data_IF_875467728174
#
_entry.id   IF_875467728174
#
_cell.length_a   1.000
_cell.length_b   1.000
_cell.length_c   1.000
_cell.angle_alpha   90.00
_cell.angle_beta   90.00
_cell.angle_gamma   90.00
#
_symmetry.space_group_name_H-M   'P 1'
#
loop_
_entity.id
_entity.type
_entity.pdbx_description
1 polymer ?
#
# COMPACT_ATOMS: atom_id res chain seq x y z
N UNK A 1 3.07 -13.45 -16.52
CA UNK A 1 1.95 -12.85 -15.94
C UNK A 1 0.97 -14.08 -15.15
N UNK A 2 0.79 -13.66 -14.25
CA UNK A 2 -0.04 -14.53 -13.42
C UNK A 2 -0.94 -13.89 -12.73
N UNK A 3 -2.11 -14.25 -13.29
CA UNK A 3 -3.72 -14.11 -13.02
C UNK A 3 -4.24 -14.52 -11.93
N UNK A 4 -4.92 -13.75 -11.40
CA UNK A 4 -5.83 -14.00 -10.00
C UNK A 4 -7.14 -14.19 -10.67
N UNK A 5 -8.04 -14.98 -9.80
CA UNK A 5 -9.17 -15.35 -10.53
C UNK A 5 -10.62 -15.44 -9.10
N UNK A 6 -11.72 -14.83 -8.92
CA UNK A 6 -12.63 -15.21 -8.15
C UNK A 6 -13.90 -15.91 -8.94
N UNK A 7 -14.67 -16.44 -7.89
CA UNK A 7 -15.61 -17.76 -8.76
C UNK A 7 -16.34 -17.24 -10.06
N UNK A 8 -16.33 -15.84 -10.35
CA UNK A 8 -17.09 -15.13 -11.41
C UNK A 8 -16.26 -14.69 -12.77
N UNK A 9 -14.74 -14.23 -12.11
CA UNK A 9 -14.19 -13.31 -12.93
C UNK A 9 -12.41 -13.60 -12.98
N UNK A 10 -11.78 -13.49 -13.77
CA UNK A 10 -10.21 -13.44 -13.73
C UNK A 10 -9.54 -12.23 -14.21
N UNK A 11 -8.86 -11.98 -13.54
CA UNK A 11 -8.25 -10.32 -12.99
C UNK A 11 -6.48 -10.54 -12.82
N UNK A 12 -6.23 -9.17 -13.35
CA UNK A 12 -5.13 -8.64 -12.81
C UNK A 12 -4.96 -7.25 -12.60
N UNK A 13 -5.09 -6.90 -11.36
CA UNK A 13 -4.64 -5.36 -11.16
C UNK A 13 -3.26 -5.35 -10.84
N UNK A 14 -3.05 -3.80 -11.20
CA UNK A 14 -1.65 -2.84 -10.76
C UNK A 14 -1.95 -1.85 -10.31
N UNK A 15 -1.91 -1.11 -8.70
CA UNK A 15 -2.31 0.10 -7.82
C UNK A 15 -0.56 0.57 -7.28
N UNK A 16 -0.74 1.89 -7.83
CA UNK A 16 0.12 2.46 -7.06
C UNK A 16 -0.60 3.62 -6.44
N UNK A 17 -0.56 3.47 -4.50
CA UNK A 17 -1.20 4.09 -3.83
C UNK A 17 -0.11 4.74 -3.14
N UNK A 18 -0.71 6.06 -2.83
CA UNK A 18 0.33 7.11 -2.78
C UNK A 18 -0.74 7.49 -1.42
N UNK A 19 -0.28 8.10 -0.17
CA UNK A 19 -0.92 8.12 1.12
C UNK A 19 -0.01 9.66 1.87
N UNK A 20 -0.56 10.46 2.37
CA UNK A 20 -0.03 11.63 3.28
C UNK A 20 -0.31 11.56 4.91
N UNK A 21 0.54 11.86 5.44
CA UNK A 21 0.47 12.48 7.12
C UNK A 21 -0.91 13.32 6.91
N UNK A 22 -1.57 13.73 7.86
CA UNK A 22 -2.03 14.61 8.61
C UNK A 22 -1.71 15.89 8.37
N UNK A 23 -2.35 16.81 7.98
CA UNK A 23 -1.36 18.35 7.66
C UNK A 23 -0.08 17.93 7.20
N UNK A 24 0.51 17.04 6.44
CA UNK A 24 1.90 16.91 5.85
C UNK A 24 3.13 17.01 6.90
N UNK A 25 2.93 16.71 7.82
CA UNK A 25 4.05 17.34 9.50
C UNK A 25 5.13 16.16 8.83
N UNK A 26 6.25 16.40 9.28
CA UNK A 26 7.71 15.49 9.20
C UNK A 26 7.30 14.47 10.40
N UNK A 27 6.75 13.72 10.54
CA UNK A 27 6.24 12.84 11.77
C UNK A 27 7.13 11.36 11.75
N UNK A 28 7.00 10.89 9.95
CA UNK A 28 7.62 9.74 10.06
C UNK A 28 9.05 9.63 10.48
N UNK A 29 9.22 9.48 11.67
CA UNK A 29 10.96 9.18 12.06
C UNK A 29 11.27 7.55 11.89
N UNK A 30 12.62 7.38 12.31
CA UNK A 30 13.46 5.90 11.94
C UNK A 30 12.02 5.17 13.06
N UNK A 31 11.81 5.29 14.09
CA UNK A 31 11.14 4.38 14.92
C UNK A 31 9.96 4.10 14.65
N UNK A 32 8.88 4.68 13.96
CA UNK A 32 7.51 4.89 13.68
C UNK A 32 8.10 4.57 11.97
N UNK A 33 8.78 4.43 11.20
CA UNK A 33 9.05 3.88 10.04
C UNK A 33 9.06 2.44 9.89
N UNK A 34 9.82 1.77 11.17
CA UNK A 34 10.37 0.48 11.17
C UNK A 34 9.25 -0.16 11.40
N UNK A 35 8.67 0.09 12.49
CA UNK A 35 6.68 -0.15 12.76
C UNK A 35 5.89 0.06 11.74
N UNK A 36 5.96 0.67 10.77
CA UNK A 36 5.29 0.91 9.40
C UNK A 36 5.39 -0.43 8.27
N UNK A 37 6.98 -0.87 8.66
CA UNK A 37 6.63 -1.96 7.77
C UNK A 37 6.73 -3.60 8.19
N UNK A 38 6.20 -3.30 9.49
CA UNK A 38 5.93 -4.68 9.85
C UNK A 38 3.88 -4.87 9.33
#
# INVERSE_FOLDING_TARGET
MKLDSNNHSVFLLYYHLVLVVKYRRKVIDDAISNRLKE
#
